data_IF_224113400420
#
_entry.id   IF_224113400420
#
_cell.length_a   1.000
_cell.length_b   1.000
_cell.length_c   1.000
_cell.angle_alpha   90.00
_cell.angle_beta   90.00
_cell.angle_gamma   90.00
#
_symmetry.space_group_name_H-M   'P 1'
#
loop_
_entity.id
_entity.type
_entity.pdbx_description
1 polymer ?
#
# COMPACT_ATOMS: atom_id res chain seq x y z
N UNK A 1 0.66 -4.52 -17.97
CA UNK A 1 0.50 -3.35 -17.30
C UNK A 1 0.79 -4.12 -16.12
N UNK A 2 1.78 -4.68 -15.01
CA UNK A 2 1.68 -4.64 -13.65
C UNK A 2 1.39 -3.51 -13.16
N UNK A 3 0.48 -4.50 -11.49
CA UNK A 3 -0.25 -3.66 -11.32
C UNK A 3 0.55 -2.74 -10.16
N UNK A 4 0.20 -1.78 -9.85
CA UNK A 4 1.34 -0.83 -9.02
C UNK A 4 1.21 -1.16 -7.65
N UNK A 5 2.61 -1.49 -7.37
CA UNK A 5 2.88 -1.96 -5.88
C UNK A 5 2.59 -0.99 -4.79
N UNK A 6 2.22 -1.88 -3.82
CA UNK A 6 2.11 -0.38 -2.81
C UNK A 6 2.52 -1.28 -1.02
N UNK A 7 3.65 -0.41 -0.21
CA UNK A 7 4.30 -0.44 0.69
C UNK A 7 3.38 0.28 1.64
N UNK A 8 3.14 -0.29 2.58
CA UNK A 8 2.31 0.44 3.82
C UNK A 8 2.90 0.02 4.70
N UNK A 9 3.97 1.56 5.60
CA UNK A 9 4.41 1.04 6.84
C UNK A 9 3.71 2.12 8.01
N UNK A 10 3.24 1.43 8.70
CA UNK A 10 2.57 1.91 9.98
C UNK A 10 3.22 2.20 11.18
N UNK A 11 3.09 2.86 11.90
CA UNK A 11 3.58 3.09 13.28
C UNK A 11 3.14 2.02 14.30
N UNK A 12 3.78 1.78 14.82
CA UNK A 12 3.43 0.35 16.46
C UNK A 12 3.34 1.35 17.65
N UNK A 13 3.38 2.49 17.81
CA UNK A 13 3.32 3.18 18.80
C UNK A 13 3.06 4.87 18.83
N UNK A 14 2.51 5.79 20.00
CA UNK A 14 1.97 7.11 19.16
C UNK A 14 3.12 7.47 19.53
N UNK A 15 4.43 7.53 19.50
CA UNK A 15 5.71 8.53 19.34
C UNK A 15 5.99 8.58 18.27
N UNK A 16 6.03 7.55 17.31
CA UNK A 16 6.21 7.78 16.18
C UNK A 16 5.09 7.81 14.49
N UNK A 17 3.93 8.62 15.21
CA UNK A 17 2.59 8.88 14.19
C UNK A 17 2.75 9.94 13.45
N UNK A 18 3.84 11.18 13.35
CA UNK A 18 3.95 12.12 12.99
C UNK A 18 4.45 11.59 11.38
N UNK A 19 3.18 12.06 10.71
CA UNK A 19 3.09 11.58 8.80
C UNK A 19 4.58 12.53 8.44
N UNK A 20 4.68 13.63 8.42
CA UNK A 20 5.92 14.50 7.60
C UNK A 20 6.76 14.14 7.99
N UNK A 21 6.91 13.99 9.29
CA UNK A 21 8.63 13.26 10.16
C UNK A 21 8.47 12.08 9.33
N UNK A 22 7.65 11.06 9.28
CA UNK A 22 7.73 9.59 8.67
C UNK A 22 8.31 9.54 7.27
N UNK A 23 6.70 10.84 6.27
CA UNK A 23 7.34 10.75 4.90
C UNK A 23 8.88 11.19 4.53
N UNK A 24 9.69 12.61 5.15
CA UNK A 24 10.46 12.91 5.13
C UNK A 24 12.08 11.99 5.63
N UNK A 25 11.80 10.88 6.75
CA UNK A 25 12.72 9.81 6.74
C UNK A 25 12.57 8.90 6.03
N UNK A 26 11.46 8.31 5.14
CA UNK A 26 11.52 7.11 4.49
C UNK A 26 11.95 7.93 2.77
N UNK A 27 11.54 9.03 2.67
CA UNK A 27 12.09 9.50 1.48
C UNK A 27 13.71 9.89 1.45
N UNK A 28 14.09 10.08 2.51
CA UNK A 28 15.64 10.23 2.32
C UNK A 28 16.37 9.40 2.34
N UNK A 29 15.81 8.27 2.85
CA UNK A 29 16.53 6.95 2.85
C UNK A 29 16.45 6.43 1.80
N UNK A 30 15.22 6.56 0.68
CA UNK A 30 15.54 5.92 -0.21
C UNK A 30 16.04 6.75 -1.10
N UNK A 31 15.79 8.04 -1.09
CA UNK A 31 16.72 8.81 -2.68
C UNK A 31 18.60 8.68 -2.08
N UNK A 32 19.20 8.52 -0.51
CA UNK A 32 20.34 8.24 -0.53
C UNK A 32 20.82 7.04 -0.91
N UNK A 33 19.82 6.06 -0.62
CA UNK A 33 20.39 4.50 -1.35
C UNK A 33 20.05 3.97 -2.66
N UNK A 34 19.13 4.42 -2.95
CA UNK A 34 18.49 4.07 -4.73
C UNK A 34 18.03 5.56 -5.43
N UNK A 35 18.54 6.23 -5.86
CA UNK A 35 18.32 7.46 -6.55
C UNK A 35 17.33 7.45 -7.90
N UNK A 36 17.50 5.96 -8.17
CA UNK A 36 16.90 5.32 -9.54
C UNK A 36 15.31 4.95 -8.79
N UNK A 37 15.10 4.54 -7.58
CA UNK A 37 13.73 4.01 -7.19
C UNK A 37 12.71 4.85 -7.58
N UNK A 38 11.93 3.99 -8.60
CA UNK A 38 10.41 4.93 -9.15
C UNK A 38 9.73 4.95 -8.18
N UNK A 39 9.57 5.93 -7.12
CA UNK A 39 8.47 6.36 -6.49
C UNK A 39 7.35 7.14 -6.67
N UNK A 40 6.15 6.36 -6.86
CA UNK A 40 4.74 7.06 -7.92
C UNK A 40 3.90 8.05 -7.01
N UNK A 41 4.11 7.87 -6.01
CA UNK A 41 3.14 8.35 -4.88
C UNK A 41 3.65 8.03 -3.63
N UNK A 42 3.49 9.03 -2.41
CA UNK A 42 3.34 8.98 -1.07
C UNK A 42 2.12 9.89 -0.52
N UNK A 43 1.31 8.76 0.57
CA UNK A 43 0.42 9.21 0.84
C UNK A 43 0.21 8.94 2.41
N UNK A 44 -0.39 9.67 2.86
CA UNK A 44 -1.11 9.94 4.76
C UNK A 44 -1.57 8.00 4.89
N UNK A 45 -1.52 7.60 5.69
CA UNK A 45 -2.42 6.49 6.44
C UNK A 45 -3.16 6.46 7.54
N UNK A 46 -3.93 6.17 7.77
CA UNK A 46 -4.90 6.27 9.27
C UNK A 46 -3.68 6.17 10.50
N UNK A 47 -3.95 6.52 11.38
CA UNK A 47 -2.67 6.43 12.42
C UNK A 47 -1.61 7.04 12.68
N UNK A 48 -1.12 7.88 11.22
CA UNK A 48 0.35 8.31 11.09
C UNK A 48 1.24 7.88 10.64
N UNK A 49 0.88 6.56 9.15
CA UNK A 49 1.71 5.85 8.53
C UNK A 49 2.14 6.77 7.24
N UNK A 50 2.53 5.80 6.87
CA UNK A 50 3.05 5.84 5.09
C UNK A 50 2.76 4.99 4.38
N UNK A 51 1.73 5.34 3.25
CA UNK A 51 1.70 4.40 1.92
C UNK A 51 2.39 4.79 1.01
N UNK A 52 3.35 4.54 0.52
CA UNK A 52 4.29 4.39 -1.06
C UNK A 52 3.84 3.76 -1.87
N UNK A 53 3.62 4.06 -3.40
CA UNK A 53 3.38 3.81 -4.32
C UNK A 53 4.34 3.53 -5.35
N UNK A 54 4.38 1.95 -6.04
CA UNK A 54 5.58 1.95 -6.89
C UNK A 54 5.07 1.62 -8.14
N UNK A 55 5.87 1.47 -9.28
CA UNK A 55 5.68 0.71 -10.59
C UNK A 55 4.93 -0.33 -10.80
N UNK A 56 5.14 -1.59 -9.84
CA UNK A 56 5.19 -2.77 -9.74
C UNK A 56 5.16 -3.21 -8.25
N UNK A 57 4.52 -4.56 -8.42
CA UNK A 57 4.57 -4.89 -6.60
C UNK A 57 6.40 -5.72 -6.36
N UNK A 58 6.85 -6.14 -7.28
CA UNK A 58 8.40 -6.38 -7.25
C UNK A 58 9.28 -4.75 -6.35
N UNK A 59 8.50 -3.73 -7.17
CA UNK A 59 9.31 -2.19 -6.63
C UNK A 59 9.02 -2.19 -5.02
N UNK A 60 8.14 -2.17 -4.70
CA UNK A 60 7.52 -1.90 -3.59
C UNK A 60 8.20 -3.30 -2.52
N UNK A 61 8.92 -4.70 -2.90
CA UNK A 61 9.09 -5.06 -1.99
C UNK A 61 11.16 -4.99 -2.07
N UNK A 62 11.23 -4.65 -3.26
CA UNK A 62 12.45 -4.01 -3.28
C UNK A 62 12.72 -2.72 -2.00
N UNK A 63 12.31 -1.92 -2.45
CA UNK A 63 12.30 -0.94 -1.03
C UNK A 63 11.81 -0.65 0.05
N UNK A 64 11.20 -2.03 0.35
CA UNK A 64 11.07 -2.55 1.96
C UNK A 64 12.18 -3.26 2.27
N UNK A 65 12.58 -3.41 1.54
CA UNK A 65 14.14 -5.18 1.88
C UNK A 65 15.14 -3.31 1.85
N UNK A 66 15.44 -2.00 0.87
CA UNK A 66 15.89 -1.54 1.11
C UNK A 66 16.34 -0.75 2.56
N UNK A 67 15.00 -0.43 2.89
CA UNK A 67 14.34 0.62 4.33
C UNK A 67 14.52 -0.53 5.15
N UNK A 68 14.72 -1.63 5.46
CA UNK A 68 15.33 -2.60 7.03
C UNK A 68 16.97 -2.76 6.62
N UNK A 69 17.46 -2.61 5.36
CA UNK A 69 18.38 -3.03 5.22
C UNK A 69 19.11 -1.59 5.91
N UNK A 70 18.75 -0.83 4.98
CA UNK A 70 20.08 1.01 5.12
C UNK A 70 19.28 1.62 6.67
N UNK A 71 18.20 1.54 7.04
CA UNK A 71 17.33 1.98 8.19
C UNK A 71 18.33 1.92 9.14
N UNK A 72 17.86 2.54 10.40
CA UNK A 72 18.12 2.45 11.74
C UNK A 72 17.55 0.90 12.63
N UNK A 73 18.11 0.53 13.10
CA UNK A 73 18.08 -0.74 14.19
C UNK A 73 16.60 -1.23 14.72
N UNK A 74 16.16 0.37 15.14
CA UNK A 74 14.66 0.42 15.79
C UNK A 74 13.73 0.43 14.74
N UNK A 75 13.42 1.06 13.22
CA UNK A 75 12.71 0.73 12.28
C UNK A 75 11.74 -0.28 12.48
N UNK A 76 12.35 -1.42 12.71
CA UNK A 76 11.60 -2.51 12.91
C UNK A 76 10.30 -2.89 14.35
N UNK A 77 11.27 -2.04 15.44
CA UNK A 77 10.55 -2.22 16.67
C UNK A 77 9.43 -1.35 16.75
N UNK A 78 9.43 0.00 15.67
CA UNK A 78 8.78 1.39 16.00
C UNK A 78 7.49 1.30 14.59
N UNK A 79 8.20 0.39 13.63
CA UNK A 79 7.22 0.01 12.47
C UNK A 79 6.96 -1.22 12.02
N UNK A 80 5.38 -1.30 11.35
CA UNK A 80 4.97 -2.43 10.73
C UNK A 80 5.52 -2.45 9.08
N UNK A 81 6.49 -3.03 8.45
CA UNK A 81 6.01 -3.61 7.14
C UNK A 81 5.21 -4.44 6.33
N UNK A 82 4.51 -3.81 5.72
CA UNK A 82 3.05 -4.50 5.12
C UNK A 82 3.24 -4.20 3.28
N UNK A 83 3.37 -5.63 2.54
CA UNK A 83 2.85 -5.68 1.44
C UNK A 83 2.06 -6.15 1.40
N UNK A 84 0.68 -5.35 1.45
CA UNK A 84 -0.94 -5.88 1.08
C UNK A 84 -0.55 -6.81 -0.16
N UNK A 85 -1.30 -8.03 -0.10
CA UNK A 85 -1.55 -9.10 -1.19
C UNK A 85 -2.99 -8.62 -1.93
N UNK A 86 -2.80 -8.89 -2.95
CA UNK A 86 -4.21 -8.37 -3.88
C UNK A 86 -5.36 -9.03 -3.94
N UNK A 87 -5.88 -8.09 -2.55
CA UNK A 87 -7.42 -8.56 -2.77
C UNK A 87 -8.13 -8.21 -4.11
N UNK A 88 -9.15 -8.99 -4.22
CA UNK A 88 -9.92 -9.31 -5.50
C UNK A 88 -11.27 -8.23 -4.42
N UNK A 89 -11.81 -6.81 -5.41
CA UNK A 89 -12.31 -5.97 -4.78
C UNK A 89 -13.57 -6.80 -4.44
N UNK A 90 -14.53 -6.60 -3.00
CA UNK A 90 -15.27 -7.77 -2.67
C UNK A 90 -16.82 -6.13 -2.68
N UNK A 91 -17.78 -6.68 -3.63
CA UNK A 91 -18.88 -5.64 -3.79
C UNK A 91 -19.79 -5.70 -3.02
N UNK A 92 -20.63 -5.33 -1.72
CA UNK A 92 -21.34 -5.85 -0.94
C UNK A 92 -22.75 -4.91 -1.44
N UNK A 93 -24.13 -5.27 -1.81
CA UNK A 93 -25.07 -5.05 -2.51
C UNK A 93 -25.76 -4.99 -1.13
N UNK A 94 -26.88 -4.14 -0.80
CA UNK A 94 -27.66 -4.07 -0.34
C UNK A 94 -28.84 -3.58 -0.56
N UNK A 95 -30.43 -4.27 -0.35
CA UNK A 95 -31.96 -4.14 -0.53
C UNK A 95 -32.07 -4.59 -1.95
N UNK A 96 -31.23 -6.03 -2.23
CA UNK A 96 -31.59 -6.84 -3.39
C UNK A 96 -32.55 -7.68 -2.76
N UNK A 97 -33.74 -7.66 -3.95
CA UNK A 97 -34.57 -8.39 -4.43
C UNK A 97 -34.23 -10.34 -3.93
N UNK A 98 -34.70 -10.72 -2.90
CA UNK A 98 -34.65 -12.34 -2.72
C UNK A 98 -34.91 -13.59 -3.70
N UNK A 99 -35.58 -12.64 -4.58
CA UNK A 99 -36.00 -13.60 -6.24
C UNK A 99 -34.15 -12.83 -6.99
N UNK A 100 -33.70 -12.39 -7.05
CA UNK A 100 -32.87 -12.53 -7.87
C UNK A 100 -31.29 -13.33 -7.55
N UNK A 101 -30.95 -14.12 -8.69
CA UNK A 101 -29.97 -15.20 -8.88
C UNK A 101 -28.45 -14.51 -8.97
N UNK A 102 -28.02 -15.23 -8.18
CA UNK A 102 -25.99 -14.84 -8.07
C UNK A 102 -25.94 -15.17 -9.71
N UNK A 103 -26.22 -15.83 -10.33
CA UNK A 103 -25.78 -15.91 -11.82
C UNK A 103 -26.01 -14.71 -12.50
N UNK A 104 -27.07 -13.81 -12.48
CA UNK A 104 -27.92 -12.61 -12.83
C UNK A 104 -27.15 -11.88 -12.41
N UNK A 105 -26.56 -11.44 -11.19
CA UNK A 105 -25.63 -10.27 -10.25
C UNK A 105 -23.95 -10.42 -11.12
N UNK A 106 -23.38 -12.03 -11.40
CA UNK A 106 -22.37 -11.99 -12.28
C UNK A 106 -21.96 -11.93 -13.66
N UNK A 107 -23.11 -11.76 -14.07
CA UNK A 107 -23.45 -11.48 -15.43
C UNK A 107 -23.74 -10.02 -15.29
N UNK A 108 -24.06 -9.22 -14.66
CA UNK A 108 -23.50 -7.66 -14.52
C UNK A 108 -22.40 -7.11 -14.17
N UNK A 109 -22.18 -8.10 -13.40
CA UNK A 109 -20.60 -7.68 -12.70
C UNK A 109 -19.21 -7.66 -13.91
N UNK A 110 -19.75 -8.45 -14.94
CA UNK A 110 -18.87 -8.52 -15.83
C UNK A 110 -18.75 -7.34 -17.35
N UNK A 111 -19.36 -6.10 -16.28
CA UNK A 111 -19.17 -4.89 -17.10
C UNK A 111 -17.82 -4.30 -16.87
N UNK A 112 -16.69 -5.07 -17.94
CA UNK A 112 -16.05 -4.33 -18.32
C UNK A 112 -15.47 -2.60 -17.75
N UNK A 113 -14.53 -2.95 -17.46
CA UNK A 113 -14.45 -1.29 -17.27
C UNK A 113 -13.44 -1.02 -18.48
N UNK A 114 -15.07 0.28 -19.12
CA UNK A 114 -14.44 0.86 -20.16
C UNK A 114 -14.49 2.02 -19.44
N UNK A 115 -13.31 2.45 -19.76
CA UNK A 115 -12.24 4.04 -19.70
C UNK A 115 -13.44 5.10 -19.69
#
# INVERSE_FOLDING_TARGET
MDPEGVLLIKPKNDRVKDFDTNKKLFMNLISSNNPNARVRGINKLYGGGVKIITGSTDEAGAIKDLILEKGAADLDQNFEFVLPGRRVPQIILYNVDKGVDEESLKKVSSVKTLL
#
